data_IF_797941359119
#
_entry.id   IF_797941359119
#
_cell.length_a   1.000
_cell.length_b   1.000
_cell.length_c   1.000
_cell.angle_alpha   90.00
_cell.angle_beta   90.00
_cell.angle_gamma   90.00
#
_symmetry.space_group_name_H-M   'P 1'
#
loop_
_entity.id
_entity.type
_entity.pdbx_description
1 polymer ?
#
# COMPACT_ATOMS: atom_id res chain seq x y z
N UNK A 1 -24.02 -60.95 58.42
CA UNK A 1 -22.59 -60.64 57.63
C UNK A 1 -23.12 -59.95 56.15
N UNK A 2 -23.22 -58.89 55.58
CA UNK A 2 -23.60 -58.40 54.26
C UNK A 2 -22.62 -57.84 53.63
N UNK A 3 -21.95 -58.55 52.35
CA UNK A 3 -20.69 -57.61 51.71
C UNK A 3 -21.86 -56.95 50.71
N UNK A 4 -21.62 -55.38 50.53
CA UNK A 4 -21.59 -55.03 49.35
C UNK A 4 -20.79 -54.30 48.61
N UNK A 5 -20.86 -55.17 47.17
CA UNK A 5 -20.14 -54.89 46.29
C UNK A 5 -20.62 -53.33 45.75
N UNK A 6 -19.31 -52.21 45.39
CA UNK A 6 -19.35 -51.45 44.81
C UNK A 6 -19.38 -51.12 43.73
N UNK A 7 -20.25 -51.29 42.43
CA UNK A 7 -20.23 -51.01 40.93
C UNK A 7 -18.71 -49.54 40.67
N UNK A 8 -17.90 -49.36 39.90
CA UNK A 8 -17.44 -48.47 39.43
C UNK A 8 -18.12 -48.39 37.74
N UNK A 9 -18.95 -47.53 38.00
CA UNK A 9 -19.11 -46.97 36.57
C UNK A 9 -18.44 -45.69 35.76
N UNK A 10 -18.12 -46.34 34.47
CA UNK A 10 -16.39 -45.74 33.91
C UNK A 10 -17.62 -44.82 32.70
N UNK A 11 -17.90 -43.75 33.06
CA UNK A 11 -18.35 -42.80 32.35
C UNK A 11 -17.16 -42.44 30.57
N UNK A 12 -17.30 -42.62 29.84
CA UNK A 12 -16.85 -42.79 28.53
C UNK A 12 -17.43 -40.94 28.05
N UNK A 13 -16.46 -40.17 28.32
CA UNK A 13 -16.58 -38.87 27.65
C UNK A 13 -16.09 -38.53 26.09
N UNK A 14 -17.06 -39.01 25.48
CA UNK A 14 -17.06 -38.46 23.77
C UNK A 14 -16.47 -37.16 23.64
N UNK A 15 -15.18 -37.21 23.18
CA UNK A 15 -14.79 -35.54 22.63
C UNK A 15 -14.96 -35.42 21.49
N UNK A 16 -16.22 -34.61 21.15
CA UNK A 16 -16.53 -34.34 19.96
C UNK A 16 -15.23 -32.89 19.69
N UNK A 17 -14.94 -33.87 18.60
CA UNK A 17 -13.45 -32.42 17.55
C UNK A 17 -14.83 -31.81 16.93
N UNK A 18 -15.02 -31.12 17.72
CA UNK A 18 -15.28 -29.45 16.52
C UNK A 18 -14.47 -29.52 16.09
N UNK A 19 -14.67 -30.08 14.47
CA UNK A 19 -13.51 -29.70 13.21
C UNK A 19 -13.93 -27.99 12.58
N UNK A 20 -13.30 -26.67 13.14
CA UNK A 20 -13.74 -25.80 12.45
C UNK A 20 -13.62 -26.08 11.03
N UNK A 21 -14.23 -25.63 10.51
CA UNK A 21 -14.47 -25.42 8.73
C UNK A 21 -12.89 -24.21 8.82
N UNK A 22 -11.93 -24.47 8.24
CA UNK A 22 -10.66 -23.89 7.82
C UNK A 22 -11.01 -22.65 7.44
N UNK A 23 -10.99 -21.53 7.37
CA UNK A 23 -11.19 -20.12 6.65
C UNK A 23 -10.70 -20.62 5.29
N UNK A 24 -11.19 -21.58 4.35
CA UNK A 24 -10.39 -21.21 2.91
C UNK A 24 -10.54 -19.86 2.60
N UNK A 25 -9.44 -19.53 2.33
CA UNK A 25 -8.97 -18.12 1.38
C UNK A 25 -9.95 -18.21 0.14
N UNK A 26 -11.19 -17.49 0.23
CA UNK A 26 -11.99 -17.94 -1.05
C UNK A 26 -11.32 -16.54 -2.51
N UNK A 27 -10.13 -16.61 -2.64
CA UNK A 27 -9.51 -16.84 -3.96
C UNK A 27 -9.89 -18.02 -4.74
N UNK A 28 -10.99 -18.12 -5.04
CA UNK A 28 -11.65 -18.98 -6.01
C UNK A 28 -10.93 -18.88 -7.20
N UNK A 29 -10.75 -20.37 -7.82
CA UNK A 29 -10.10 -20.49 -8.87
C UNK A 29 -11.27 -20.67 -10.13
N UNK A 30 -12.16 -19.66 -10.01
CA UNK A 30 -13.54 -19.18 -10.72
C UNK A 30 -13.06 -18.49 -12.03
N UNK A 31 -14.60 -18.05 -12.35
CA UNK A 31 -14.67 -16.87 -13.45
C UNK A 31 -13.82 -15.67 -13.27
N UNK A 32 -13.17 -15.17 -12.00
CA UNK A 32 -12.21 -14.24 -12.00
C UNK A 32 -11.38 -14.01 -12.67
N UNK A 33 -10.80 -15.86 -12.81
CA UNK A 33 -9.12 -15.42 -14.06
C UNK A 33 -9.38 -15.37 -15.32
N UNK A 34 -11.06 -14.84 -15.86
CA UNK A 34 -10.62 -14.13 -17.24
C UNK A 34 -10.23 -12.70 -16.89
N UNK A 35 -11.04 -11.97 -15.94
CA UNK A 35 -10.38 -10.71 -15.89
C UNK A 35 -9.38 -10.44 -15.97
N UNK A 36 -9.64 -8.79 -16.24
CA UNK A 36 -8.08 -7.99 -16.64
C UNK A 36 -8.10 -7.48 -14.82
N UNK A 37 -6.60 -7.10 -14.78
CA UNK A 37 -6.20 -6.80 -13.20
C UNK A 37 -7.31 -5.45 -13.26
N UNK A 38 -7.45 -4.23 -14.34
CA UNK A 38 -7.77 -3.20 -13.98
C UNK A 38 -9.53 -3.23 -13.55
N UNK A 39 -10.42 -4.94 -13.99
CA UNK A 39 -11.62 -4.85 -13.72
C UNK A 39 -11.73 -5.34 -12.63
N UNK A 40 -11.10 -5.66 -11.50
CA UNK A 40 -11.14 -5.68 -10.24
C UNK A 40 -11.25 -4.41 -9.41
N UNK A 41 -11.14 -4.20 -7.60
CA UNK A 41 -10.81 -3.40 -6.89
C UNK A 41 -10.84 -3.86 -5.72
N UNK A 42 -9.61 -3.36 -4.78
CA UNK A 42 -8.72 -4.19 -3.63
C UNK A 42 -9.05 -2.53 -2.90
N UNK A 43 -8.57 -2.76 -1.66
CA UNK A 43 -8.17 -2.39 -0.69
C UNK A 43 -6.51 -2.40 -0.74
N UNK A 44 -6.17 -1.12 0.22
CA UNK A 44 -4.71 -1.09 0.07
C UNK A 44 -4.36 0.06 1.16
N UNK A 45 -3.50 0.30 2.04
CA UNK A 45 -2.68 1.15 3.17
C UNK A 45 -2.13 2.24 2.30
N UNK A 46 -2.00 3.20 3.38
CA UNK A 46 -1.73 4.39 3.00
C UNK A 46 -0.48 4.45 4.29
N UNK A 47 0.49 5.06 3.79
CA UNK A 47 1.90 4.83 4.68
C UNK A 47 1.82 3.40 5.37
N UNK A 48 2.22 2.40 4.65
CA UNK A 48 2.17 1.08 5.14
C UNK A 48 2.85 0.92 6.46
N UNK A 49 3.66 1.21 6.34
CA UNK A 49 4.82 1.13 7.06
C UNK A 49 4.73 1.82 8.43
N UNK A 50 4.12 2.98 8.49
CA UNK A 50 3.58 4.08 9.86
C UNK A 50 4.10 3.68 11.21
N UNK A 51 4.63 4.29 12.06
CA UNK A 51 4.07 4.22 13.46
C UNK A 51 3.94 5.38 13.82
N UNK A 52 3.39 5.51 14.67
CA UNK A 52 3.53 7.18 15.39
C UNK A 52 4.62 7.09 16.85
N UNK A 53 5.01 8.47 16.87
CA UNK A 53 5.93 8.98 17.47
C UNK A 53 5.44 8.67 18.87
N UNK A 54 6.21 9.03 19.78
CA UNK A 54 6.03 8.53 21.25
C UNK A 54 5.36 9.90 21.47
N UNK A 55 4.90 10.18 22.60
CA UNK A 55 4.04 11.24 23.39
C UNK A 55 5.40 12.32 23.38
N UNK A 56 6.71 12.17 24.20
CA UNK A 56 7.79 13.54 24.22
C UNK A 56 8.22 13.81 22.63
N UNK A 57 8.34 12.91 21.97
CA UNK A 57 8.34 13.42 20.29
C UNK A 57 7.27 13.67 19.36
N UNK A 58 6.07 13.36 19.74
CA UNK A 58 4.88 14.19 19.82
C UNK A 58 4.90 15.68 20.13
N UNK A 59 5.02 15.69 20.74
CA UNK A 59 5.08 17.36 21.81
C UNK A 59 6.17 17.94 21.03
N UNK A 60 7.23 17.27 21.18
CA UNK A 60 8.73 18.15 20.47
C UNK A 60 8.03 18.81 18.64
N UNK A 61 7.28 17.15 17.96
CA UNK A 61 6.69 17.92 16.70
C UNK A 61 5.96 18.89 16.68
N UNK A 62 5.14 19.03 17.56
CA UNK A 62 4.15 20.03 17.67
C UNK A 62 4.42 21.35 18.00
N UNK A 63 5.39 21.33 18.39
CA UNK A 63 6.46 22.61 19.17
C UNK A 63 7.03 23.58 17.77
N UNK A 64 7.34 22.49 16.92
CA UNK A 64 7.96 22.58 15.43
C UNK A 64 6.69 24.23 15.04
N UNK A 65 5.80 22.90 15.16
CA UNK A 65 4.72 23.94 14.69
C UNK A 65 3.43 24.83 15.09
N UNK A 66 4.58 25.61 16.11
CA UNK A 66 3.89 26.39 17.26
C UNK A 66 2.73 26.16 18.14
N UNK A 67 3.05 24.64 18.62
CA UNK A 67 2.79 23.77 19.72
C UNK A 67 0.73 23.25 19.60
N UNK A 68 0.52 23.53 18.60
CA UNK A 68 -0.86 23.31 18.24
C UNK A 68 -0.52 21.46 18.29
N UNK A 69 -1.50 20.88 18.92
CA UNK A 69 -1.91 19.47 18.36
C UNK A 69 -1.90 18.97 17.19
N UNK A 70 -1.05 19.12 15.92
CA UNK A 70 -1.62 18.77 14.97
C UNK A 70 -0.99 16.89 14.74
N UNK A 71 0.00 16.89 15.44
CA UNK A 71 0.43 15.24 15.47
C UNK A 71 -1.02 14.12 15.90
N UNK A 72 -1.70 14.30 16.58
CA UNK A 72 -2.30 14.09 17.56
C UNK A 72 -3.62 14.05 16.67
N UNK A 73 -3.80 14.84 15.59
CA UNK A 73 -5.13 14.77 14.82
C UNK A 73 -4.95 14.49 13.50
N UNK A 74 -3.53 14.26 12.86
CA UNK A 74 -3.33 14.08 11.63
C UNK A 74 -2.63 12.80 11.62
N UNK A 75 -1.44 12.52 12.67
CA UNK A 75 -0.59 11.42 12.35
C UNK A 75 -0.62 10.06 13.22
N UNK A 76 -1.47 10.70 14.57
CA UNK A 76 -1.30 9.69 15.52
C UNK A 76 -1.97 8.02 15.24
N UNK A 77 -1.38 7.87 14.20
CA UNK A 77 -1.83 6.38 14.15
C UNK A 77 -0.86 4.98 13.60
N UNK A 78 -0.92 4.41 13.79
CA UNK A 78 0.21 2.98 13.34
C UNK A 78 -0.31 1.71 12.58
N UNK A 79 0.22 1.27 11.74
CA UNK A 79 -0.27 0.22 10.70
C UNK A 79 0.59 -0.84 11.47
N UNK A 80 0.00 -2.40 11.20
CA UNK A 80 0.40 -2.89 11.56
C UNK A 80 1.84 -3.94 10.93
N UNK A 81 2.79 -4.62 10.63
CA UNK A 81 3.30 -4.93 9.70
C UNK A 81 2.94 -6.04 8.37
N UNK A 82 3.66 -5.72 7.45
CA UNK A 82 3.40 -5.54 5.93
C UNK A 82 2.74 -7.04 5.95
N UNK A 83 3.38 -8.02 6.52
CA UNK A 83 2.46 -9.61 5.93
C UNK A 83 1.09 -9.41 6.56
N UNK A 84 1.11 -9.16 7.63
CA UNK A 84 0.03 -8.78 8.88
C UNK A 84 -1.03 -8.23 8.38
N UNK A 85 -1.16 -7.04 7.73
CA UNK A 85 -2.04 -6.40 6.55
C UNK A 85 -2.11 -7.36 5.00
N UNK A 86 -1.33 -7.42 4.75
CA UNK A 86 -1.46 -8.29 3.29
C UNK A 86 -2.58 -9.84 3.33
N UNK A 87 -2.00 -10.33 4.99
CA UNK A 87 -2.90 -11.65 5.66
C UNK A 87 -3.76 -11.38 6.14
N UNK A 88 -4.22 -10.86 7.18
CA UNK A 88 -5.12 -10.93 8.16
C UNK A 88 -6.23 -10.01 7.91
N UNK A 89 -5.81 -8.78 7.39
CA UNK A 89 -6.24 -7.49 7.16
C UNK A 89 -6.96 -7.96 5.34
N UNK A 90 -6.23 -8.35 4.89
CA UNK A 90 -6.63 -8.51 3.81
C UNK A 90 -6.61 -7.56 2.37
N UNK A 91 -5.89 -6.48 2.73
CA UNK A 91 -5.37 -5.42 1.80
C UNK A 91 -4.63 -6.70 0.70
N UNK A 92 -4.41 -5.46 -0.17
CA UNK A 92 -3.89 -5.82 -1.57
C UNK A 92 -3.02 -4.76 -2.37
N UNK A 93 -3.34 -3.20 -1.62
CA UNK A 93 -2.02 -2.32 -1.73
C UNK A 93 -0.99 -1.84 -0.90
N UNK A 94 0.32 -2.15 -1.06
CA UNK A 94 0.48 -0.45 0.05
C UNK A 94 1.40 0.28 -0.59
N UNK A 95 1.61 1.14 0.42
CA UNK A 95 2.37 2.30 -0.08
C UNK A 95 3.71 2.41 1.01
N UNK A 96 4.68 2.97 0.19
CA UNK A 96 6.22 2.69 1.27
C UNK A 96 6.42 4.46 0.39
N UNK A 97 6.98 5.21 1.48
CA UNK A 97 7.72 6.89 1.56
C UNK A 97 9.16 6.13 1.50
N UNK A 98 9.67 6.78 0.43
CA UNK A 98 11.64 6.27 0.05
C UNK A 98 12.24 7.02 -0.16
N UNK A 99 13.81 7.24 1.01
CA UNK A 99 14.37 8.31 1.15
C UNK A 99 15.95 7.29 0.55
N UNK A 100 16.61 8.21 0.30
CA UNK A 100 18.32 7.47 -0.68
C UNK A 100 19.28 7.34 0.13
N UNK A 101 19.57 6.44 0.75
CA UNK A 101 20.77 6.53 1.97
C UNK A 101 21.97 5.20 1.07
N UNK A 102 22.77 5.76 0.57
CA UNK A 102 23.43 4.29 -0.47
C UNK A 102 24.61 3.71 0.51
N UNK A 103 25.15 5.03 1.76
CA UNK A 103 26.21 4.98 2.24
C UNK A 103 25.87 4.25 3.84
N UNK A 104 24.47 4.36 4.28
CA UNK A 104 23.64 4.17 5.17
C UNK A 104 24.53 4.98 6.44
N UNK A 105 23.28 5.47 7.23
CA UNK A 105 23.26 6.06 8.36
C UNK A 105 22.94 7.77 8.70
N UNK A 106 22.39 8.02 7.18
CA UNK A 106 22.01 9.66 6.62
C UNK A 106 20.85 9.85 7.57
N UNK A 107 20.11 8.77 8.05
CA UNK A 107 18.90 9.37 9.21
C UNK A 107 18.31 8.70 10.16
N UNK A 108 20.15 8.62 10.99
CA UNK A 108 19.85 7.43 12.44
C UNK A 108 19.98 8.43 13.29
N UNK A 109 20.05 9.71 12.95
CA UNK A 109 19.77 10.53 14.12
C UNK A 109 18.80 12.02 13.75
N UNK A 110 17.73 11.65 13.74
CA UNK A 110 16.87 12.60 13.47
C UNK A 110 16.52 14.00 14.17
N UNK A 111 16.23 15.11 13.54
CA UNK A 111 16.20 16.22 14.24
C UNK A 111 15.41 16.12 15.80
N UNK A 112 14.27 15.88 15.52
CA UNK A 112 13.13 15.41 16.78
C UNK A 112 14.40 14.58 17.99
N UNK A 113 14.98 13.71 17.72
CA UNK A 113 15.83 12.55 18.92
C UNK A 113 16.87 13.69 19.32
N UNK A 114 17.08 14.70 18.04
CA UNK A 114 18.26 15.62 18.78
C UNK A 114 17.71 16.54 19.45
N UNK A 115 16.97 17.13 19.44
CA UNK A 115 15.64 18.24 20.44
C UNK A 115 15.54 17.86 21.65
N UNK A 116 15.44 16.12 21.62
CA UNK A 116 14.93 15.45 22.94
C UNK A 116 15.96 14.88 23.89
N UNK A 117 17.46 15.34 23.30
CA UNK A 117 19.12 14.87 23.44
C UNK A 117 18.79 13.26 23.88
N UNK A 118 17.55 12.21 22.82
CA UNK A 118 17.74 11.31 23.24
C UNK A 118 18.66 10.17 22.40
N UNK A 119 19.86 10.52 21.58
CA UNK A 119 20.78 10.29 21.24
C UNK A 119 19.98 9.48 19.17
N UNK A 120 21.06 9.01 18.94
CA UNK A 120 20.64 8.56 17.73
C UNK A 120 19.95 7.13 18.02
N UNK A 121 19.39 6.75 16.31
CA UNK A 121 18.21 5.27 16.42
C UNK A 121 19.68 4.29 16.40
N UNK A 122 19.12 3.46 17.18
CA UNK A 122 20.37 2.12 17.60
C UNK A 122 20.53 0.92 16.09
N UNK A 123 19.13 0.76 16.17
CA UNK A 123 18.60 -0.68 15.10
C UNK A 123 20.03 -0.55 13.70
N UNK A 124 20.43 -1.94 13.17
CA UNK A 124 21.17 -1.60 12.66
C UNK A 124 20.70 -1.10 11.24
N UNK A 125 19.68 -0.88 10.76
CA UNK A 125 18.86 -1.21 9.13
C UNK A 125 19.10 0.24 9.23
N UNK A 126 19.62 1.31 10.30
CA UNK A 126 19.66 2.61 10.05
C UNK A 126 20.96 3.21 9.56
N UNK A 127 21.92 1.81 9.92
CA UNK A 127 23.36 2.10 9.56
C UNK A 127 23.40 1.43 8.30
N UNK A 128 22.97 0.34 7.81
CA UNK A 128 22.70 -0.12 6.75
C UNK A 128 22.58 0.63 5.45
N UNK A 129 23.54 0.23 4.24
CA UNK A 129 23.39 1.05 3.03
C UNK A 129 22.08 0.51 2.53
N UNK A 130 21.48 1.49 1.14
CA UNK A 130 20.61 1.23 0.83
C UNK A 130 19.04 2.29 1.24
N UNK A 131 17.91 2.20 -0.04
CA UNK A 131 16.93 2.94 0.71
C UNK A 131 16.29 2.54 2.06
N UNK A 132 16.19 3.55 2.84
CA UNK A 132 15.13 3.49 3.84
C UNK A 132 13.46 4.08 3.47
N UNK A 133 12.66 3.25 4.40
CA UNK A 133 11.45 3.90 4.53
C UNK A 133 10.95 4.32 5.80
N UNK A 134 10.45 5.95 5.51
CA UNK A 134 10.15 6.45 6.81
C UNK A 134 9.37 7.73 5.95
N UNK A 135 8.14 8.46 6.47
CA UNK A 135 7.44 9.67 6.37
C UNK A 135 7.87 10.95 6.00
N UNK A 136 8.62 10.94 7.07
CA UNK A 136 9.50 12.51 7.08
C UNK A 136 10.74 12.20 7.70
N UNK A 137 11.65 12.04 7.58
CA UNK A 137 13.00 11.89 7.89
C UNK A 137 13.55 12.39 9.58
N UNK A 138 13.23 13.27 9.61
CA UNK A 138 13.59 14.44 10.61
C UNK A 138 12.26 14.78 12.13
N UNK A 139 10.92 14.36 11.39
CA UNK A 139 9.73 14.91 12.05
C UNK A 139 8.68 13.33 12.50
N UNK A 140 8.45 12.43 11.37
CA UNK A 140 7.83 11.32 11.46
C UNK A 140 8.82 10.15 11.19
N UNK A 141 9.60 9.29 11.69
CA UNK A 141 10.52 8.66 11.38
C UNK A 141 10.00 7.23 11.85
N UNK A 142 9.45 7.07 12.63
CA UNK A 142 9.07 5.65 12.92
C UNK A 142 8.12 4.62 12.12
N UNK A 143 9.06 3.65 11.43
CA UNK A 143 8.55 3.08 10.95
C UNK A 143 8.55 0.98 11.53
N UNK A 144 7.47 0.45 10.94
CA UNK A 144 7.76 -1.19 10.90
C UNK A 144 8.25 -2.01 10.23
N UNK A 145 9.38 -1.05 9.36
CA UNK A 145 10.19 -1.74 8.35
C UNK A 145 11.11 -0.69 7.66
N UNK A 146 12.43 -0.84 7.88
CA UNK A 146 12.89 0.58 8.17
C UNK A 146 13.95 0.31 6.61
N UNK A 147 14.35 -0.19 6.07
CA UNK A 147 15.21 -0.91 4.95
C UNK A 147 14.05 -1.50 3.45
N UNK A 148 14.30 -0.48 2.77
CA UNK A 148 13.37 -0.91 0.87
C UNK A 148 13.81 -2.64 0.77
N UNK A 149 14.85 -3.14 0.84
CA UNK A 149 14.64 -4.75 0.55
C UNK A 149 14.55 -5.64 1.26
N UNK A 150 14.53 -4.89 2.90
CA UNK A 150 14.11 -5.98 3.78
C UNK A 150 12.36 -5.91 3.82
N UNK A 151 11.75 -4.73 3.55
CA UNK A 151 10.47 -4.64 3.70
C UNK A 151 9.99 -6.00 2.31
N UNK A 152 10.83 -5.34 1.00
CA UNK A 152 10.44 -6.02 -0.26
C UNK A 152 10.57 -7.57 0.25
N UNK A 153 11.13 -8.41 1.03
CA UNK A 153 11.17 -9.82 1.26
C UNK A 153 10.72 -9.92 2.40
N UNK A 154 9.70 -9.45 3.37
CA UNK A 154 8.80 -9.72 3.73
C UNK A 154 7.23 -10.08 2.80
N UNK A 155 7.55 -8.88 2.12
CA UNK A 155 5.90 -9.05 1.07
C UNK A 155 6.31 -10.51 -0.01
N UNK A 156 7.69 -10.33 -0.22
CA UNK A 156 8.18 -11.49 -1.69
C UNK A 156 7.58 -13.08 -0.71
N UNK A 157 8.06 -13.14 0.98
CA UNK A 157 7.77 -14.36 1.32
C UNK A 157 6.23 -14.26 1.17
N UNK A 158 5.09 -13.60 2.13
CA UNK A 158 4.09 -13.82 2.01
C UNK A 158 3.68 -14.26 0.77
N UNK A 159 3.82 -13.60 -0.41
CA UNK A 159 3.31 -13.57 -1.72
C UNK A 159 3.81 -15.01 -2.12
N UNK A 160 5.16 -15.70 -1.65
CA UNK A 160 5.23 -17.00 -2.41
C UNK A 160 4.56 -17.96 -1.36
N UNK A 161 4.06 -17.74 -0.24
CA UNK A 161 3.06 -18.37 0.41
C UNK A 161 1.76 -18.37 0.28
N UNK A 162 1.79 -17.54 -1.03
CA UNK A 162 0.22 -16.91 -1.06
C UNK A 162 -0.15 -16.89 -2.49
N UNK A 163 0.30 -17.91 -3.29
CA UNK A 163 0.61 -17.79 -4.83
C UNK A 163 -0.57 -17.50 -5.52
N UNK A 164 -2.16 -17.96 -4.81
CA UNK A 164 -3.17 -17.50 -5.39
C UNK A 164 -4.03 -16.08 -5.63
N UNK A 165 -2.88 -15.17 -4.88
CA UNK A 165 -3.52 -13.35 -4.49
C UNK A 165 -3.55 -12.66 -6.04
N UNK A 166 -4.42 -12.47 -5.85
CA UNK A 166 -4.53 -11.01 -6.93
C UNK A 166 -3.37 -9.94 -6.93
N UNK A 167 -2.79 -9.67 -7.87
CA UNK A 167 -1.69 -8.81 -8.04
C UNK A 167 -1.75 -7.59 -6.79
N UNK A 168 -0.47 -7.67 -6.42
CA UNK A 168 0.10 -6.29 -4.96
C UNK A 168 0.26 -5.12 -5.78
N UNK A 169 -0.37 -4.20 -5.47
CA UNK A 169 -0.11 -2.70 -6.32
C UNK A 169 0.89 -2.46 -4.85
N UNK A 170 2.03 -2.36 -5.49
CA UNK A 170 3.13 -1.35 -3.96
C UNK A 170 3.30 0.22 -4.76
N UNK A 171 3.04 0.92 -4.50
CA UNK A 171 3.27 2.55 -4.36
C UNK A 171 3.89 2.99 -3.75
N UNK A 172 4.99 3.42 -4.78
CA UNK A 172 6.24 4.38 -3.73
C UNK A 172 6.45 5.53 -4.23
N UNK A 173 6.09 6.47 -2.70
CA UNK A 173 6.73 8.08 -2.72
C UNK A 173 8.45 8.19 -2.27
N UNK A 174 8.68 8.67 -3.43
CA UNK A 174 10.22 9.35 -3.38
C UNK A 174 10.13 10.86 -2.72
N UNK A 175 10.63 10.65 -1.90
CA UNK A 175 10.78 12.06 -0.82
C UNK A 175 11.67 12.57 -0.88
N UNK A 176 11.60 13.82 -0.89
CA UNK A 176 12.58 14.85 -1.15
C UNK A 176 12.52 15.34 0.19
N UNK A 177 13.92 16.24 0.82
CA UNK A 177 14.22 16.94 1.39
C UNK A 177 12.58 18.00 2.46
N UNK A 178 12.20 17.91 3.31
CA UNK A 178 10.94 18.28 4.33
C UNK A 178 12.00 19.90 4.28
N UNK A 179 10.76 20.88 3.54
CA UNK A 179 11.68 22.45 4.04
C UNK A 179 11.55 22.67 5.06
N UNK A 180 10.34 22.22 5.92
CA UNK A 180 10.25 23.06 7.94
C UNK A 180 11.68 22.12 8.63
N UNK A 181 11.84 20.87 8.21
CA UNK A 181 12.88 19.88 8.71
C UNK A 181 14.76 20.87 8.32
N UNK A 182 14.57 20.63 7.06
CA UNK A 182 15.32 21.41 6.49
C UNK A 182 16.43 22.52 7.09
N UNK A 183 15.08 23.56 6.81
CA UNK A 183 15.07 25.46 7.75
C UNK A 183 15.70 24.87 9.08
N UNK A 184 15.78 24.19 9.97
CA UNK A 184 16.02 23.88 11.52
C UNK A 184 17.41 23.23 11.36
N UNK A 185 18.05 22.88 10.01
CA UNK A 185 19.08 22.24 10.79
C UNK A 185 18.78 20.38 10.15
N UNK A 186 17.97 20.15 9.73
CA UNK A 186 17.15 18.63 9.52
C UNK A 186 18.39 17.88 8.52
N UNK A 187 17.85 16.69 8.23
CA UNK A 187 18.77 16.00 6.82
C UNK A 187 18.29 16.57 5.35
N UNK A 188 19.45 16.79 4.47
CA UNK A 188 19.36 17.01 3.51
C UNK A 188 19.17 15.32 2.73
N UNK A 189 17.94 15.32 1.79
CA UNK A 189 17.82 13.99 1.25
C UNK A 189 18.71 14.22 -0.12
N UNK A 190 19.35 13.31 -0.74
CA UNK A 190 20.37 13.09 -1.75
C UNK A 190 18.43 13.04 -3.22
N UNK A 191 19.12 13.60 -3.98
CA UNK A 191 18.57 13.87 -4.94
C UNK A 191 17.84 12.56 -6.03
N UNK A 192 16.40 12.17 -6.63
CA UNK A 192 16.27 10.99 -7.27
C UNK A 192 16.38 11.36 -8.46
N UNK A 193 18.08 11.50 -8.86
CA UNK A 193 18.40 11.43 -10.51
C UNK A 193 18.32 10.60 -11.35
N UNK A 194 18.69 10.33 -12.65
CA UNK A 194 18.31 9.16 -13.05
C UNK A 194 19.54 7.69 -12.93
N UNK A 195 20.68 8.11 -11.61
CA UNK A 195 21.23 7.10 -11.05
C UNK A 195 20.65 6.80 -10.12
N UNK A 196 19.77 7.45 -9.26
CA UNK A 196 19.27 7.17 -8.02
C UNK A 196 18.16 6.22 -8.58
N UNK A 197 17.52 6.35 -9.26
CA UNK A 197 16.16 5.66 -9.73
C UNK A 197 16.78 4.37 -10.37
N UNK A 198 17.70 4.48 -11.42
CA UNK A 198 18.39 2.97 -11.97
C UNK A 198 19.20 2.39 -10.45
N UNK A 199 19.02 2.71 -9.64
CA UNK A 199 19.70 1.86 -8.75
C UNK A 199 17.98 1.24 -7.37
N UNK A 200 17.09 2.18 -7.50
CA UNK A 200 16.14 1.90 -7.11
C UNK A 200 15.26 0.51 -7.85
N UNK A 201 15.09 0.49 -9.08
CA UNK A 201 14.90 -0.33 -9.77
C UNK A 201 15.60 -1.41 -9.76
N UNK A 202 17.40 -1.38 -9.47
CA UNK A 202 17.79 -2.35 -9.28
C UNK A 202 17.57 -3.43 -7.84
N UNK A 203 18.02 -2.65 -6.77
CA UNK A 203 17.03 -3.01 -5.63
C UNK A 203 15.89 -3.50 -5.60
N UNK A 204 14.76 -2.97 -6.24
CA UNK A 204 13.53 -3.70 -6.51
C UNK A 204 13.75 -5.32 -7.20
N UNK A 205 14.58 -5.50 -8.47
CA UNK A 205 15.12 -6.56 -8.73
C UNK A 205 15.83 -7.66 -7.97
N UNK A 206 16.48 -7.28 -7.20
CA UNK A 206 17.71 -7.68 -6.45
C UNK A 206 16.50 -8.62 -4.64
N UNK A 207 15.55 -8.24 -5.09
CA UNK A 207 14.27 -8.91 -4.15
C UNK A 207 13.62 -9.80 -5.10
N UNK A 208 12.92 -9.23 -6.39
CA UNK A 208 11.96 -9.74 -6.94
C UNK A 208 12.58 -10.52 -8.37
N UNK A 209 12.40 -11.89 -8.84
CA UNK A 209 12.75 -12.47 -9.75
C UNK A 209 11.75 -11.18 -11.02
N UNK A 210 12.55 -11.95 -11.92
CA UNK A 210 11.50 -11.30 -13.64
C UNK A 210 9.64 -11.77 -13.53
N UNK A 211 9.87 -12.90 -13.05
CA UNK A 211 8.93 -13.60 -12.81
C UNK A 211 7.67 -12.96 -11.68
N UNK A 212 8.06 -13.01 -10.84
CA UNK A 212 7.24 -12.50 -9.81
C UNK A 212 7.14 -10.63 -9.82
N UNK A 213 7.44 -10.36 -11.17
CA UNK A 213 6.82 -8.77 -11.44
C UNK A 213 5.87 -8.98 -12.24
N UNK A 214 5.07 -7.54 -12.22
CA UNK A 214 4.31 -7.08 -13.26
C UNK A 214 5.15 -5.86 -13.93
N UNK A 215 5.53 -5.57 -14.80
CA UNK A 215 6.45 -4.25 -15.78
C UNK A 215 5.63 -3.64 -16.49
N UNK A 216 5.94 -2.37 -16.93
CA UNK A 216 5.42 -1.84 -18.07
C UNK A 216 5.75 -2.90 -19.25
N UNK A 217 6.72 -3.56 -19.69
CA UNK A 217 7.15 -4.26 -20.20
C UNK A 217 5.76 -6.07 -20.50
N UNK A 218 5.48 -5.85 -19.70
CA UNK A 218 4.34 -7.05 -19.25
C UNK A 218 3.29 -6.55 -20.19
N UNK A 219 3.13 -5.47 -20.06
CA UNK A 219 1.45 -4.60 -20.25
C UNK A 219 1.73 -3.75 -21.37
N UNK A 220 3.05 -3.32 -21.99
CA UNK A 220 2.96 -2.62 -23.48
C UNK A 220 2.50 -3.96 -24.17
N UNK A 221 2.16 -4.04 -25.74
CA UNK A 221 2.34 -4.32 -26.70
C UNK A 221 3.32 -4.00 -28.22
N UNK A 222 3.47 -4.76 -28.80
CA UNK A 222 4.70 -4.54 -29.81
C UNK A 222 3.96 -3.43 -30.63
N UNK A 223 4.80 -2.60 -31.17
CA UNK A 223 4.52 -1.12 -31.95
C UNK A 223 3.24 -0.04 -31.06
N UNK A 224 3.05 -0.38 -30.07
CA UNK A 224 2.09 0.72 -29.20
C UNK A 224 3.01 1.17 -28.49
N UNK A 225 2.81 2.51 -27.75
CA UNK A 225 3.02 3.17 -26.48
C UNK A 225 2.38 2.89 -25.18
N UNK A 226 2.74 2.43 -23.76
CA UNK A 226 2.47 2.00 -22.45
C UNK A 226 0.75 2.50 -22.71
N UNK A 227 0.68 3.78 -22.88
CA UNK A 227 -1.05 4.27 -22.76
C UNK A 227 -1.51 3.44 -23.91
N UNK A 228 -1.03 3.43 -24.66
CA UNK A 228 -2.31 2.82 -26.25
C UNK A 228 -2.57 1.20 -25.92
N UNK A 229 -1.47 1.02 -25.29
CA UNK A 229 -1.68 -0.42 -24.72
C UNK A 229 -2.66 -1.02 -23.89
N UNK A 230 -3.11 0.00 -22.54
CA UNK A 230 -3.52 -0.50 -21.53
C UNK A 230 -5.36 0.44 -22.19
N UNK A 231 -5.30 1.16 -22.96
CA UNK A 231 -6.69 1.89 -23.35
C UNK A 231 -7.01 0.92 -24.73
N UNK A 232 -6.50 0.33 -25.43
CA UNK A 232 -6.46 -0.23 -26.42
C UNK A 232 -6.98 -1.87 -26.80
N UNK A 233 -5.86 -2.37 -25.77
CA UNK A 233 -5.66 -3.86 -25.38
C UNK A 233 -5.80 -4.32 -24.28
N UNK A 234 -6.14 -3.55 -23.60
CA UNK A 234 -6.09 -4.14 -21.75
C UNK A 234 -5.14 -4.25 -21.09
N UNK A 235 -5.61 -4.57 -20.24
CA UNK A 235 -4.09 -4.83 -18.87
C UNK A 235 -3.88 -6.49 -19.12
N UNK A 236 -3.07 -7.69 -18.72
CA UNK A 236 -3.35 -8.90 -18.10
C UNK A 236 -4.56 -9.02 -17.78
N UNK A 237 -4.49 -10.57 -17.99
CA UNK A 237 -5.98 -11.41 -17.56
C UNK A 237 -5.16 -11.21 -16.06
N UNK A 238 -6.09 -11.95 -14.92
CA UNK A 238 -5.98 -12.29 -13.37
C UNK A 238 -5.33 -13.26 -13.34
N UNK A 239 -5.57 -14.27 -14.48
CA UNK A 239 -4.99 -16.00 -14.96
C UNK A 239 -3.17 -15.45 -14.67
N UNK A 240 -3.03 -14.61 -15.43
CA UNK A 240 -0.91 -13.91 -15.85
C UNK A 240 -1.22 -13.43 -14.38
N UNK A 241 -1.63 -12.86 -14.00
CA UNK A 241 -1.31 -11.74 -13.08
C UNK A 241 -0.94 -11.92 -11.56
N UNK A 242 -1.84 -12.92 -11.18
CA UNK A 242 -2.11 -13.97 -9.83
C UNK A 242 -0.54 -14.08 -9.49
N UNK A 243 -0.17 -14.39 -7.84
CA UNK A 243 1.02 -14.34 -7.66
C UNK A 243 1.93 -13.33 -7.79
N UNK A 244 1.65 -12.28 -8.50
CA UNK A 244 3.03 -11.01 -8.67
C UNK A 244 2.59 -9.48 -8.38
N UNK A 245 3.40 -9.19 -8.36
CA UNK A 245 3.55 -7.43 -7.80
C UNK A 245 3.70 -6.63 -8.59
N UNK A 246 3.48 -5.60 -8.83
CA UNK A 246 3.30 -4.15 -9.22
C UNK A 246 3.81 -3.50 -8.72
N UNK A 247 4.86 -2.44 -9.30
CA UNK A 247 4.87 -1.41 -8.21
C UNK A 247 4.49 0.39 -9.49
N UNK A 248 4.11 1.12 -8.57
CA UNK A 248 3.93 2.49 -8.68
C UNK A 248 4.20 3.82 -8.04
N UNK A 249 4.44 4.48 -8.99
CA UNK A 249 5.63 5.69 -8.78
C UNK A 249 4.02 6.88 -7.73
N UNK A 250 4.22 7.00 -6.67
CA UNK A 250 3.09 8.02 -6.15
C UNK A 250 3.53 9.46 -6.55
N UNK A 251 4.83 9.86 -6.85
CA UNK A 251 5.18 11.21 -7.76
C UNK A 251 4.46 11.47 -8.78
N UNK A 252 3.78 12.67 -8.84
CA UNK A 252 3.14 13.36 -10.02
C UNK A 252 4.02 13.51 -11.08
N UNK A 253 3.55 14.31 -12.35
CA UNK A 253 4.35 14.99 -13.39
C UNK A 253 5.79 15.70 -12.95
N UNK A 254 6.71 15.88 -12.58
CA UNK A 254 7.79 16.61 -12.54
C UNK A 254 9.09 16.20 -12.51
N UNK A 255 10.28 16.69 -11.66
CA UNK A 255 11.53 16.42 -12.15
C UNK A 255 11.82 14.57 -12.16
N UNK A 256 11.19 14.04 -10.57
CA UNK A 256 11.66 12.78 -10.65
C UNK A 256 10.99 12.20 -11.95
N UNK A 257 9.96 12.37 -12.47
CA UNK A 257 9.36 11.50 -13.04
C UNK A 257 9.46 11.42 -14.93
N UNK A 258 10.27 13.03 -14.86
CA UNK A 258 10.99 13.14 -16.16
C UNK A 258 12.24 12.30 -15.99
N UNK A 259 12.65 12.42 -14.98
CA UNK A 259 14.11 11.93 -15.01
C UNK A 259 14.03 10.11 -15.50
N UNK A 260 12.45 9.66 -14.52
CA UNK A 260 12.36 8.07 -14.62
C UNK A 260 11.81 7.69 -16.27
N UNK A 261 11.76 8.86 -17.08
CA UNK A 261 10.67 8.79 -18.58
C UNK A 261 12.59 8.79 -19.42
N UNK A 262 13.30 9.56 -19.32
CA UNK A 262 14.45 10.44 -19.62
C UNK A 262 14.77 9.12 -20.59
N UNK A 263 14.99 9.07 -22.51
CA UNK A 263 15.35 8.04 -23.33
C UNK A 263 14.41 6.92 -23.12
N UNK A 264 13.03 6.75 -22.10
CA UNK A 264 12.62 5.80 -21.96
C UNK A 264 10.82 5.79 -22.09
N UNK A 265 10.35 6.95 -23.06
CA UNK A 265 8.93 7.26 -23.17
C UNK A 265 7.87 6.72 -22.74
N UNK A 266 8.06 5.22 -22.88
CA UNK A 266 6.59 3.93 -22.78
C UNK A 266 7.39 3.02 -21.56
N UNK A 267 8.03 4.00 -20.39
CA UNK A 267 8.93 2.66 -19.79
C UNK A 267 9.71 1.73 -20.18
N UNK A 268 10.65 1.65 -21.18
CA UNK A 268 11.16 0.20 -21.73
C UNK A 268 11.74 -0.13 -20.77
N UNK A 269 12.47 -1.69 -20.34
CA UNK A 269 12.84 -2.52 -19.19
C UNK A 269 13.14 -1.32 -17.66
N UNK A 270 12.03 -0.84 -17.67
CA UNK A 270 11.74 0.09 -16.17
C UNK A 270 10.77 -0.91 -15.63
N UNK A 271 10.87 -0.50 -14.08
CA UNK A 271 10.31 -1.71 -13.19
C UNK A 271 8.49 -1.08 -12.25
N UNK A 272 9.03 0.21 -12.46
CA UNK A 272 7.86 1.30 -11.96
C UNK A 272 6.79 1.40 -13.44
N UNK A 273 5.38 1.69 -12.96
CA UNK A 273 4.26 2.39 -13.31
C UNK A 273 4.14 3.59 -13.42
N UNK A 274 4.85 5.10 -13.75
CA UNK A 274 4.72 6.44 -13.48
C UNK A 274 2.80 6.59 -13.16
N UNK A 275 2.92 7.83 -12.17
CA UNK A 275 1.61 8.39 -11.71
C UNK A 275 1.98 9.92 -13.01
N UNK A 276 1.47 9.43 -14.36
CA UNK A 276 0.94 10.45 -15.38
C UNK A 276 -0.05 10.88 -15.90
N UNK A 277 0.07 11.76 -16.82
CA UNK A 277 -1.22 12.67 -17.42
C UNK A 277 -1.35 11.46 -18.70
N UNK A 278 -2.89 11.72 -18.09
CA UNK A 278 -3.55 10.16 -19.42
C UNK A 278 -3.11 11.28 -20.49
N UNK A 279 -2.85 10.44 -21.88
CA UNK A 279 -2.51 10.37 -23.39
C UNK A 279 -1.22 10.39 -23.51
N UNK A 280 -0.05 10.58 -22.26
CA UNK A 280 1.30 10.22 -22.18
C UNK A 280 1.57 9.57 -22.81
N UNK A 281 2.87 8.98 -23.44
CA UNK A 281 3.21 7.78 -24.00
C UNK A 281 3.37 6.43 -22.69
N UNK A 282 3.70 6.71 -21.62
CA UNK A 282 3.80 6.23 -20.61
C UNK A 282 2.78 6.29 -19.56
N UNK A 283 1.89 7.14 -20.11
CA UNK A 283 -0.05 6.63 -19.12
C UNK A 283 -0.31 5.71 -19.06
N UNK A 284 -0.31 4.91 -17.62
CA UNK A 284 -1.54 3.58 -17.29
C UNK A 284 -1.58 3.65 -15.90
N UNK A 285 -1.08 4.13 -15.08
CA UNK A 285 -1.62 4.71 -13.55
C UNK A 285 -1.77 5.78 -13.81
N UNK A 286 -2.82 6.44 -12.97
CA UNK A 286 -3.34 8.21 -12.53
C UNK A 286 -3.82 7.90 -11.24
N UNK A 287 -3.36 8.69 -9.88
CA UNK A 287 -3.13 8.91 -8.93
C UNK A 287 -4.30 9.91 -8.78
N UNK A 288 -5.17 10.00 -8.17
CA UNK A 288 -6.90 11.11 -7.77
C UNK A 288 -6.95 10.97 -6.17
N UNK A 289 -6.06 11.45 -5.39
CA UNK A 289 -6.57 11.40 -3.86
C UNK A 289 -8.30 11.41 -3.20
N UNK A 290 -8.68 12.72 -4.30
CA UNK A 290 -10.02 13.21 -3.34
C UNK A 290 -10.57 12.88 -4.39
N UNK A 291 -11.68 11.73 -3.95
CA UNK A 291 -12.64 10.78 -4.65
C UNK A 291 -14.09 11.52 -5.04
N UNK A 292 -14.19 13.17 -4.15
CA UNK A 292 -15.65 13.48 -4.09
C UNK A 292 -16.00 14.57 -4.89
N UNK A 293 -17.09 15.26 -4.99
CA UNK A 293 -17.27 16.33 -6.09
C UNK A 293 -17.17 15.63 -7.59
N UNK A 294 -17.02 16.86 -8.33
CA UNK A 294 -16.49 16.86 -9.90
C UNK A 294 -15.18 15.63 -10.36
N UNK A 295 -14.59 15.30 -9.25
CA UNK A 295 -13.58 14.25 -9.20
C UNK A 295 -14.11 12.91 -9.02
N UNK A 296 -15.09 12.65 -8.64
CA UNK A 296 -15.85 11.20 -8.94
C UNK A 296 -15.83 10.34 -10.81
N UNK A 297 -16.64 11.92 -11.18
CA UNK A 297 -16.86 11.45 -12.41
C UNK A 297 -15.61 11.45 -13.06
N UNK A 298 -14.52 12.41 -12.42
CA UNK A 298 -13.35 12.08 -13.54
C UNK A 298 -12.56 10.84 -13.63
N UNK A 299 -12.85 10.41 -11.99
CA UNK A 299 -12.36 9.20 -11.50
C UNK A 299 -12.69 7.81 -12.46
N UNK A 300 -13.84 7.91 -12.70
CA UNK A 300 -15.08 7.08 -13.50
C UNK A 300 -15.00 6.97 -15.10
N UNK A 301 -14.60 8.33 -15.33
CA UNK A 301 -14.01 8.52 -16.72
C UNK A 301 -12.59 7.69 -16.91
N UNK A 302 -11.44 8.05 -16.72
CA UNK A 302 -10.33 6.84 -16.24
C UNK A 302 -10.45 6.05 -15.83
N UNK A 303 -11.09 5.38 -15.01
CA UNK A 303 -11.42 3.82 -15.19
C UNK A 303 -11.99 3.66 -16.18
N UNK A 304 -12.81 3.80 -17.12
CA UNK A 304 -13.84 3.57 -18.13
C UNK A 304 -12.43 3.55 -19.47
N UNK A 305 -11.84 4.37 -19.74
CA UNK A 305 -10.79 4.53 -20.39
C UNK A 305 -9.90 3.70 -20.77
N UNK A 306 -9.54 2.88 -19.22
CA UNK A 306 -8.61 1.59 -19.26
C UNK A 306 -7.78 1.80 -18.10
N UNK A 307 -7.17 3.04 -17.79
CA UNK A 307 -6.49 3.37 -16.61
C UNK A 307 -6.69 2.20 -15.67
N UNK A 308 -5.28 2.04 -15.07
CA UNK A 308 -5.63 2.33 -14.00
C UNK A 308 -5.40 3.21 -12.68
N UNK A 309 -6.42 3.31 -11.36
CA UNK A 309 -6.48 4.61 -11.08
C UNK A 309 -6.59 4.24 -9.34
N UNK A 310 -4.92 5.18 -8.54
CA UNK A 310 -5.60 5.13 -6.77
C UNK A 310 -6.55 6.37 -6.88
N UNK A 311 -6.70 6.03 -5.54
CA UNK A 311 -7.62 7.49 -5.00
C UNK A 311 -7.57 6.46 -3.10
N UNK A 312 -8.05 7.71 -2.47
CA UNK A 312 -8.02 7.68 -0.64
C UNK A 312 -9.66 7.75 -0.18
N UNK A 313 -9.79 6.80 0.85
CA UNK A 313 -11.00 6.59 1.44
C UNK A 313 -11.30 7.90 2.49
N UNK A 314 -9.95 7.91 3.13
CA UNK A 314 -9.69 9.23 4.37
C UNK A 314 -8.41 10.25 4.33
N UNK A 315 -8.64 10.88 4.24
CA UNK A 315 -7.23 11.78 5.27
C UNK A 315 -6.98 11.44 6.77
N UNK A 316 -5.95 11.10 6.81
CA UNK A 316 -5.43 10.59 7.80
C UNK A 316 -5.97 11.18 9.65
N UNK A 317 -6.73 10.46 10.63
CA UNK A 317 -7.29 10.99 11.38
C UNK A 317 -8.15 11.80 11.50
N UNK A 318 -8.08 13.11 10.55
CA UNK A 318 -9.20 14.12 10.44
C UNK A 318 -10.49 13.66 9.65
N UNK A 319 -10.51 12.84 8.76
CA UNK A 319 -11.86 11.96 8.56
C UNK A 319 -12.68 11.06 9.30
N UNK A 320 -11.06 10.31 10.56
CA UNK A 320 -12.58 9.45 11.73
C UNK A 320 -12.58 10.23 12.52
N UNK A 321 -11.64 11.17 12.83
CA UNK A 321 -12.21 12.37 14.01
C UNK A 321 -13.54 12.82 13.66
N UNK A 322 -13.81 13.09 12.77
CA UNK A 322 -14.78 14.03 12.21
C UNK A 322 -16.04 12.70 11.57
N UNK A 323 -15.80 11.67 11.73
CA UNK A 323 -17.00 10.53 11.26
C UNK A 323 -17.47 10.51 10.42
N UNK A 324 -16.96 11.10 9.49
CA UNK A 324 -17.58 11.60 8.14
C UNK A 324 -17.12 10.14 6.77
N UNK A 325 -18.13 9.62 6.78
CA UNK A 325 -17.98 8.57 5.72
C UNK A 325 -18.03 9.00 3.99
N UNK A 326 -17.95 10.41 3.49
CA UNK A 326 -18.39 10.71 2.70
C UNK A 326 -17.40 10.32 1.70
N UNK A 327 -16.13 10.44 1.94
CA UNK A 327 -15.18 10.44 1.25
C UNK A 327 -15.13 8.62 0.93
N UNK A 328 -14.79 7.80 1.84
CA UNK A 328 -15.29 6.44 1.70
C UNK A 328 -16.62 5.80 0.58
N UNK A 329 -17.46 6.08 0.93
CA UNK A 329 -18.33 5.60 0.07
C UNK A 329 -18.38 6.53 -1.69
N UNK A 330 -17.49 8.01 -1.45
CA UNK A 330 -17.22 8.20 -3.02
C UNK A 330 -16.49 7.43 -3.43
N UNK A 331 -15.02 6.88 -2.95
CA UNK A 331 -14.01 6.45 -3.26
C UNK A 331 -14.17 4.66 -3.62
N UNK A 332 -14.93 4.15 -2.93
CA UNK A 332 -15.52 2.80 -2.90
C UNK A 332 -16.43 2.85 -4.30
N UNK A 333 -17.29 4.06 -5.02
CA UNK A 333 -17.78 3.81 -6.10
C UNK A 333 -17.33 4.56 -7.11
N UNK A 334 -16.38 5.06 -6.88
CA UNK A 334 -15.28 5.63 -8.15
C UNK A 334 -15.14 4.26 -8.79
N UNK A 335 -15.04 3.31 -8.40
CA UNK A 335 -14.12 2.49 -9.67
C UNK A 335 -12.21 2.27 -9.56
N UNK A 336 -12.07 3.28 -9.13
CA UNK A 336 -10.42 2.94 -8.46
C UNK A 336 -9.93 1.80 -8.69
N UNK A 337 -9.41 1.41 -9.39
CA UNK A 337 -8.48 0.03 -8.34
C UNK A 337 -8.06 -0.67 -7.26
N UNK A 338 -7.57 0.58 -6.93
CA UNK A 338 -6.89 0.10 -5.63
C UNK A 338 -7.26 2.04 -4.78
N UNK A 339 -7.85 1.23 -3.65
CA UNK A 339 -9.00 2.58 -3.08
C UNK A 339 -8.06 2.28 -1.55
N UNK A 340 -6.83 3.37 -1.21
CA UNK A 340 -6.56 3.19 0.01
C UNK A 340 -6.71 4.26 1.38
N UNK A 341 -6.39 3.66 2.75
CA UNK A 341 -7.34 3.81 3.97
C UNK A 341 -6.47 3.60 4.36
N UNK A 342 -5.86 4.13 6.25
CA UNK A 342 -5.28 4.20 7.07
C UNK A 342 -6.05 3.36 8.18
N UNK A 343 -7.18 2.80 7.64
CA UNK A 343 -8.08 2.07 8.54
C UNK A 343 -8.81 0.41 7.91
N UNK A 344 -7.90 -0.19 7.55
CA UNK A 344 -8.32 -1.35 7.11
C UNK A 344 -9.24 -2.25 7.50
N UNK A 345 -9.16 -2.39 9.15
CA UNK A 345 -9.88 -3.24 9.95
C UNK A 345 -10.40 -2.73 10.30
N UNK A 346 -11.68 -3.52 11.10
CA UNK A 346 -12.50 -3.29 12.32
C UNK A 346 -11.72 -3.33 13.69
N UNK A 347 -11.92 -2.24 14.55
CA UNK A 347 -11.64 -1.65 15.74
C UNK A 347 -9.91 -1.22 15.71
N UNK A 348 -9.58 -0.85 14.63
CA UNK A 348 -8.62 0.11 14.61
C UNK A 348 -8.70 1.49 15.08
N UNK A 349 -10.11 2.06 15.07
CA UNK A 349 -10.50 3.37 15.18
C UNK A 349 -11.18 3.60 16.53
N UNK A 350 -10.85 2.21 17.75
CA UNK A 350 -11.60 2.20 18.99
C UNK A 350 -10.90 3.26 19.43
N UNK A 351 -9.81 3.60 19.35
CA UNK A 351 -9.13 4.35 20.50
C UNK A 351 -9.54 5.38 19.68
N UNK A 352 -9.95 6.34 19.32
CA UNK A 352 -10.54 7.15 19.04
C UNK A 352 -11.85 7.65 19.39
N UNK A 353 -12.80 6.47 19.83
CA UNK A 353 -13.90 6.78 19.99
C UNK A 353 -15.48 6.15 18.73
N UNK A 354 -14.30 5.81 17.78
CA UNK A 354 -15.08 5.51 16.72
C UNK A 354 -14.85 4.00 15.90
N UNK A 355 -15.79 4.11 15.36
CA UNK A 355 -16.21 2.82 14.54
C UNK A 355 -15.46 2.58 12.87
N UNK A 356 -15.05 3.74 12.78
CA UNK A 356 -14.15 3.48 11.23
C UNK A 356 -13.57 2.43 10.90
N UNK A 357 -13.88 1.96 9.42
CA UNK A 357 -13.12 0.85 8.68
C UNK A 357 -13.20 1.33 7.38
N UNK A 358 -12.64 0.88 6.81
CA UNK A 358 -12.95 1.12 5.07
C UNK A 358 -12.29 -0.45 4.76
N UNK A 359 -13.74 -1.32 4.04
CA UNK A 359 -13.53 -2.43 3.66
C UNK A 359 -14.60 -2.97 2.47
N UNK A 360 -14.27 -3.54 1.31
CA UNK A 360 -14.87 -3.77 0.17
C UNK A 360 -16.07 -4.60 0.60
N UNK A 361 -17.58 -3.71 0.38
CA UNK A 361 -18.72 -4.36 -0.41
C UNK A 361 -18.66 -5.99 -0.21
N UNK A 362 -19.55 -6.92 0.78
CA UNK A 362 -19.61 -8.10 0.40
C UNK A 362 -18.43 -9.14 1.25
N UNK A 363 -17.31 -8.42 1.82
CA UNK A 363 -16.17 -8.46 2.12
C UNK A 363 -15.19 -9.07 1.41
N UNK A 364 -13.84 -9.82 1.82
CA UNK A 364 -12.73 -10.15 0.94
C UNK A 364 -11.84 -9.13 0.56
N UNK A 365 -10.79 -10.02 -0.11
CA UNK A 365 -9.93 -9.14 -0.53
C UNK A 365 -9.48 -8.49 -2.23
N UNK A 366 -10.78 -8.67 -2.86
CA UNK A 366 -11.19 -8.66 -3.99
C UNK A 366 -12.38 -8.30 -4.20
N UNK A 367 -12.96 -6.98 -4.84
CA UNK A 367 -14.30 -7.24 -5.70
C UNK A 367 -14.64 -7.27 -7.43
N UNK A 368 -15.49 -7.43 -7.86
CA UNK A 368 -15.42 -6.58 -9.20
C UNK A 368 -15.45 -5.85 -9.39
N UNK A 369 -14.70 -5.12 -10.34
CA UNK A 369 -15.15 -3.14 -10.60
C UNK A 369 -16.40 -2.95 -10.75
N UNK A 370 -17.10 -1.73 -9.77
CA UNK A 370 -18.31 -1.32 -9.88
C UNK A 370 -18.62 -0.46 -10.76
N UNK A 371 -17.75 0.25 -11.61
CA UNK A 371 -17.73 1.45 -12.85
C UNK A 371 -17.74 0.37 -13.92
N UNK A 372 -16.49 -0.37 -14.32
CA UNK A 372 -16.80 -1.45 -15.48
C UNK A 372 -17.55 -2.62 -15.51
N UNK A 373 -18.16 -2.76 -14.39
CA UNK A 373 -19.22 -4.28 -14.29
C UNK A 373 -18.91 -5.28 -15.68
N UNK A 374 -17.46 -5.88 -15.40
CA UNK A 374 -17.47 -6.69 -16.74
C UNK A 374 -18.28 -8.15 -16.21
N UNK A 375 -18.69 -8.99 -17.34
CA UNK A 375 -19.84 -9.77 -17.51
C UNK A 375 -19.30 -11.06 -16.75
N UNK A 376 -18.53 -11.35 -15.96
CA UNK A 376 -18.35 -12.81 -15.34
C UNK A 376 -18.93 -12.80 -13.76
N UNK A 377 -18.98 -11.07 -13.59
CA UNK A 377 -19.36 -9.93 -12.16
C UNK A 377 -20.81 -10.02 -12.47
N UNK A 378 -21.45 -9.61 -13.44
CA UNK A 378 -23.11 -9.86 -13.44
C UNK A 378 -24.06 -10.42 -12.97
N UNK A 379 -23.51 -12.15 -13.11
CA UNK A 379 -24.10 -12.97 -12.55
C UNK A 379 -24.77 -13.44 -11.36
N UNK A 380 -23.81 -12.42 -10.45
CA UNK A 380 -24.02 -12.62 -8.77
C UNK A 380 -24.69 -11.77 -8.12
N UNK A 381 -25.57 -10.72 -8.63
CA UNK A 381 -26.39 -10.27 -8.18
C UNK A 381 -28.10 -10.49 -8.53
N UNK A 382 -28.85 -11.17 -7.54
CA UNK A 382 -30.20 -11.24 -8.16
C UNK A 382 -30.85 -10.03 -8.15
#
# INVERSE_FOLDING_TARGET
MSRRRLGSAVALAVLAAWSMPGLASADGRGPLQSLRMNEIQVIGTHNSYHRELSKPERAAHDAIYGGAPIYDNLLAYSHASLPNQLGRQGVRGLELDLYPDPAGGRYANPLLRRRLAAGPLTAPEWYSPGIKIIHTADLDYHSTCVRLASCLRLVRRWSRANRGHVPLLILLELKETDPVAGALGGVSVPPWDGAALDRLDAEIRSVFRRSELITPDDVRRPGLTLQRSVVRRGWPTLRRARGRVMFLMDNGPGAISAAYTAGRPSLHGRVLFTNSRPGRPDAAFVKRNEPRGANLNQIRRLVRAGYLVRTRSDEPLATVLSGDTTQRRAALSSGAQLVSTDFPEVGMSARYDRDYVVALPGGGSVRCNPVIRPRPCRSRHP
#
